data_IF_473514849523
#
_entry.id   IF_473514849523
#
_cell.length_a   1.000
_cell.length_b   1.000
_cell.length_c   1.000
_cell.angle_alpha   90.00
_cell.angle_beta   90.00
_cell.angle_gamma   90.00
#
_symmetry.space_group_name_H-M   'P 1'
#
loop_
_entity.id
_entity.type
_entity.pdbx_description
1 polymer ?
#
# COMPACT_ATOMS: atom_id res chain seq x y z
N UNK A 1 -1.70 32.81 31.41
CA UNK A 1 -1.43 31.92 30.38
C UNK A 1 -0.94 30.85 31.16
N UNK A 2 -1.51 29.45 30.92
CA UNK A 2 -0.11 28.48 30.81
C UNK A 2 0.69 28.00 30.18
N UNK A 3 2.05 27.72 30.40
CA UNK A 3 2.92 27.11 30.02
C UNK A 3 2.92 25.78 29.53
N UNK A 4 2.06 25.76 28.33
CA UNK A 4 1.99 24.18 27.49
C UNK A 4 3.73 23.73 27.84
N UNK A 5 3.44 22.60 27.78
CA UNK A 5 4.82 21.88 28.42
C UNK A 5 5.32 21.84 26.67
N UNK A 6 6.46 21.59 26.72
CA UNK A 6 8.01 22.07 26.03
C UNK A 6 7.61 20.61 24.69
N UNK A 7 6.99 19.42 25.30
CA UNK A 7 6.90 18.33 24.71
C UNK A 7 5.75 18.80 23.49
N UNK A 8 4.54 19.34 23.76
CA UNK A 8 3.46 19.94 23.59
C UNK A 8 3.46 20.82 22.15
N UNK A 9 4.83 21.64 22.54
CA UNK A 9 5.76 22.45 21.65
C UNK A 9 5.59 22.07 20.25
N UNK A 10 6.71 21.04 20.31
CA UNK A 10 7.90 19.93 19.48
C UNK A 10 6.74 19.31 18.96
N UNK A 11 5.65 18.64 19.42
CA UNK A 11 4.45 17.94 18.55
C UNK A 11 3.52 18.76 17.40
N UNK A 12 3.60 20.29 18.50
CA UNK A 12 2.65 21.04 17.18
C UNK A 12 3.17 21.90 16.06
N UNK A 13 5.06 21.66 16.68
CA UNK A 13 5.74 22.10 15.24
C UNK A 13 6.00 21.10 14.14
N UNK A 14 6.27 19.73 14.72
CA UNK A 14 5.91 18.89 13.72
C UNK A 14 4.82 18.72 13.26
N UNK A 15 3.53 18.73 13.52
CA UNK A 15 2.59 18.54 13.21
C UNK A 15 2.64 19.65 12.20
N UNK A 16 2.42 20.88 12.05
CA UNK A 16 2.67 21.74 11.47
C UNK A 16 3.62 21.94 10.29
N UNK A 17 5.26 21.15 10.39
CA UNK A 17 6.05 21.10 9.44
C UNK A 17 5.25 20.02 8.05
N UNK A 18 4.62 18.84 8.61
CA UNK A 18 3.90 17.86 7.82
C UNK A 18 2.99 18.26 7.51
N UNK A 19 1.84 19.31 7.81
CA UNK A 19 0.69 19.61 7.08
C UNK A 19 0.95 20.31 6.09
N UNK A 20 2.07 21.17 6.34
CA UNK A 20 2.83 22.59 5.13
C UNK A 20 3.02 21.39 4.36
N UNK A 21 4.07 20.51 4.45
CA UNK A 21 4.79 19.82 3.44
C UNK A 21 3.54 18.90 2.76
N UNK A 22 2.82 18.36 3.18
CA UNK A 22 1.42 17.29 2.16
C UNK A 22 0.84 18.23 1.43
N UNK A 23 0.96 19.45 1.75
CA UNK A 23 0.05 20.54 1.02
C UNK A 23 0.97 20.70 0.02
N UNK A 24 2.17 21.52 0.48
CA UNK A 24 3.08 21.75 -0.86
C UNK A 24 3.77 20.67 -1.88
N UNK A 25 3.69 19.48 -1.42
CA UNK A 25 3.95 18.86 -2.42
C UNK A 25 2.72 18.32 -3.19
N UNK A 26 1.47 18.39 -2.94
CA UNK A 26 0.11 18.01 -3.30
C UNK A 26 -0.08 16.55 -2.96
N UNK A 27 0.07 15.81 -1.96
CA UNK A 27 0.18 14.61 -1.23
C UNK A 27 -1.26 14.09 -2.03
N UNK A 28 -2.79 14.77 -1.81
CA UNK A 28 -3.64 14.29 -2.38
C UNK A 28 -3.90 14.43 -3.86
N UNK A 29 -3.30 15.09 -4.52
CA UNK A 29 -2.80 14.83 -6.25
C UNK A 29 -1.82 13.95 -6.55
N UNK A 30 -1.16 13.89 -6.12
CA UNK A 30 -0.15 12.65 -5.98
C UNK A 30 -0.51 11.12 -5.48
N UNK A 31 -1.57 11.32 -4.80
CA UNK A 31 -2.11 9.85 -4.54
C UNK A 31 -3.75 9.73 -5.64
N UNK A 32 -4.07 10.57 -6.24
CA UNK A 32 -4.80 10.97 -7.39
C UNK A 32 -4.20 10.44 -8.26
N UNK A 33 -3.29 10.65 -8.49
CA UNK A 33 -2.10 10.05 -9.92
C UNK A 33 -1.79 8.74 -10.01
N UNK A 34 -1.78 8.10 -8.53
CA UNK A 34 -1.34 6.91 -8.15
C UNK A 34 -1.59 5.81 -8.26
N UNK A 35 -3.67 6.20 -7.80
CA UNK A 35 -4.35 5.08 -8.10
C UNK A 35 -5.17 5.61 -9.45
N UNK A 36 -4.73 6.39 -10.43
CA UNK A 36 -5.00 6.30 -11.94
C UNK A 36 -4.25 5.56 -12.24
N UNK A 37 -3.02 5.42 -12.50
CA UNK A 37 -2.18 4.48 -12.87
C UNK A 37 -2.27 3.30 -12.17
N UNK A 38 -2.43 3.00 -10.90
CA UNK A 38 -2.44 1.63 -10.34
C UNK A 38 -4.08 0.67 -11.33
N UNK A 39 -5.12 1.56 -11.04
CA UNK A 39 -6.28 1.16 -11.96
C UNK A 39 -6.18 0.52 -13.13
N UNK A 40 -5.03 1.80 -14.45
CA UNK A 40 -4.80 0.85 -15.39
C UNK A 40 -4.50 0.30 -15.92
N UNK A 41 -3.15 0.21 -14.76
CA UNK A 41 -2.10 -1.23 -14.60
C UNK A 41 -2.44 -2.62 -13.95
N UNK A 42 -4.05 -2.23 -12.85
CA UNK A 42 -4.15 -3.40 -12.12
C UNK A 42 -4.49 -4.79 -12.91
N UNK A 43 -4.86 -4.53 -14.11
CA UNK A 43 -5.17 -5.87 -15.21
C UNK A 43 -3.48 -6.23 -15.74
N UNK A 44 -2.88 -5.47 -16.21
CA UNK A 44 -1.63 -6.17 -17.07
C UNK A 44 -0.76 -6.31 -15.71
N UNK A 45 -0.74 -6.15 -14.42
CA UNK A 45 0.41 -6.44 -13.54
C UNK A 45 -0.25 -7.84 -13.00
N UNK A 46 -1.61 -7.97 -12.98
CA UNK A 46 -2.36 -9.73 -12.76
C UNK A 46 -1.57 -10.81 -13.49
N UNK A 47 -1.78 -10.30 -14.65
CA UNK A 47 -1.69 -10.85 -15.89
C UNK A 47 0.54 -11.14 -16.15
N UNK A 48 0.87 -10.38 -15.61
CA UNK A 48 2.16 -10.22 -15.46
C UNK A 48 2.56 -11.69 -14.49
N UNK A 49 1.66 -11.20 -13.00
CA UNK A 49 2.05 -12.17 -12.35
C UNK A 49 2.16 -13.77 -12.45
N UNK A 50 0.86 -13.57 -13.05
CA UNK A 50 0.48 -15.25 -13.11
C UNK A 50 1.29 -16.06 -14.52
N UNK A 51 1.67 -14.93 -15.48
CA UNK A 51 1.90 -15.12 -16.19
C UNK A 51 3.26 -15.87 -15.42
N UNK A 52 4.04 -15.52 -14.63
CA UNK A 52 5.74 -15.31 -13.81
C UNK A 52 5.71 -16.33 -12.94
N UNK A 53 3.97 -16.70 -12.74
CA UNK A 53 3.83 -18.00 -11.81
C UNK A 53 3.61 -19.71 -12.58
N UNK A 54 3.30 -19.37 -13.79
CA UNK A 54 3.10 -20.25 -14.59
C UNK A 54 4.05 -20.87 -15.13
N UNK A 55 5.48 -19.69 -15.39
CA UNK A 55 7.22 -20.10 -15.60
C UNK A 55 7.52 -21.08 -15.24
N UNK A 56 7.34 -20.89 -13.73
CA UNK A 56 7.98 -21.73 -12.52
C UNK A 56 7.48 -22.90 -11.75
N UNK A 57 7.32 -23.98 -12.41
CA UNK A 57 6.94 -25.20 -12.07
C UNK A 57 6.63 -25.18 -10.51
N UNK A 58 7.55 -24.61 -9.42
CA UNK A 58 7.66 -25.12 -7.98
C UNK A 58 6.27 -23.94 -7.63
N UNK A 59 5.60 -23.11 -8.12
CA UNK A 59 4.79 -22.44 -7.91
C UNK A 59 2.90 -22.73 -8.75
N UNK A 60 3.12 -23.68 -9.06
CA UNK A 60 2.07 -24.49 -10.01
C UNK A 60 0.58 -24.40 -8.65
N UNK A 61 1.59 -24.77 -7.64
CA UNK A 61 0.20 -25.01 -6.07
C UNK A 61 0.02 -24.10 -6.15
N UNK A 62 1.10 -22.88 -5.48
CA UNK A 62 0.36 -22.05 -4.86
C UNK A 62 -0.34 -20.69 -5.97
N UNK A 63 -0.13 -20.96 -7.06
CA UNK A 63 -1.16 -20.47 -8.07
C UNK A 63 -2.78 -20.98 -7.92
N UNK A 64 -2.67 -21.68 -8.23
CA UNK A 64 -4.44 -22.66 -7.25
C UNK A 64 -4.57 -22.03 -6.08
N UNK A 65 -3.88 -22.55 -5.35
CA UNK A 65 -4.47 -21.83 -3.84
C UNK A 65 -4.66 -19.71 -3.36
N UNK A 66 -3.73 -19.28 -4.40
CA UNK A 66 -3.83 -17.96 -4.65
C UNK A 66 -5.64 -17.38 -5.50
N UNK A 67 -5.55 -18.40 -6.23
CA UNK A 67 -6.72 -18.41 -6.82
C UNK A 67 -8.20 -18.72 -6.21
N UNK A 68 -8.18 -19.75 -6.01
CA UNK A 68 -9.06 -20.07 -4.50
C UNK A 68 -8.73 -19.19 -3.06
N UNK A 69 -7.77 -18.66 -3.04
CA UNK A 69 -7.71 -17.64 -1.84
C UNK A 69 -8.56 -16.20 -2.24
N UNK A 70 -8.16 -15.37 -3.13
CA UNK A 70 -8.88 -14.45 -3.70
C UNK A 70 -10.33 -14.68 -4.44
N UNK A 71 -10.58 -15.89 -4.57
CA UNK A 71 -12.24 -16.24 -5.08
C UNK A 71 -12.56 -16.27 -3.42
N UNK A 72 -12.38 -17.37 -2.49
CA UNK A 72 -12.88 -17.07 -1.31
C UNK A 72 -12.90 -15.85 -0.24
N UNK A 73 -12.03 -14.80 -0.61
CA UNK A 73 -12.12 -14.18 0.74
C UNK A 73 -12.04 -12.43 0.29
N UNK A 74 -12.44 -12.27 -0.67
CA UNK A 74 -12.28 -10.63 -1.68
C UNK A 74 -13.59 -10.89 -2.50
N UNK A 75 -14.18 -11.71 -2.88
CA UNK A 75 -15.18 -12.18 -3.81
C UNK A 75 -16.39 -12.97 -3.70
N UNK A 76 -16.80 -13.28 -2.18
CA UNK A 76 -17.75 -14.40 -2.48
C UNK A 76 -19.17 -13.59 -2.76
N UNK A 77 -19.11 -12.97 -2.80
CA UNK A 77 -20.77 -12.00 -3.67
C UNK A 77 -20.80 -12.35 -5.10
N UNK A 78 -20.07 -11.89 -6.03
CA UNK A 78 -19.78 -11.96 -7.69
C UNK A 78 -18.88 -12.87 -8.03
N UNK A 79 -18.67 -14.07 -7.59
CA UNK A 79 -17.70 -15.24 -8.39
C UNK A 79 -17.85 -15.61 -9.58
N UNK A 80 -19.29 -15.62 -10.15
CA UNK A 80 -19.59 -16.55 -11.40
C UNK A 80 -18.85 -15.52 -12.44
N UNK A 81 -19.32 -14.09 -12.46
CA UNK A 81 -18.84 -13.54 -13.31
C UNK A 81 -17.52 -13.08 -14.01
N UNK A 82 -17.02 -13.03 -12.28
CA UNK A 82 -15.29 -12.27 -12.51
C UNK A 82 -14.58 -13.73 -12.56
N UNK A 83 -14.84 -15.04 -12.35
CA UNK A 83 -14.35 -15.98 -12.83
C UNK A 83 -14.47 -16.31 -14.03
N UNK A 84 -15.56 -16.17 -14.63
CA UNK A 84 -15.75 -15.74 -16.44
C UNK A 84 -14.70 -15.16 -17.08
N UNK A 85 -14.94 -13.98 -16.55
CA UNK A 85 -13.72 -13.10 -17.53
C UNK A 85 -12.11 -13.10 -16.86
N UNK A 86 -11.96 -13.79 -15.64
CA UNK A 86 -10.53 -14.52 -15.62
C UNK A 86 -10.03 -15.66 -16.29
N UNK A 87 -11.23 -16.30 -16.32
CA UNK A 87 -10.77 -17.63 -17.66
C UNK A 87 -11.11 -17.32 -19.01
N UNK A 88 -11.73 -15.98 -19.26
CA UNK A 88 -11.91 -15.82 -20.48
C UNK A 88 -10.64 -14.52 -20.77
N UNK A 89 -10.23 -14.21 -19.80
CA UNK A 89 -9.14 -13.14 -19.98
C UNK A 89 -7.68 -14.35 -20.04
N UNK A 90 -7.44 -15.50 -19.53
CA UNK A 90 -6.80 -16.32 -19.32
C UNK A 90 -6.66 -17.19 -21.09
N UNK A 91 -7.83 -17.37 -21.47
CA UNK A 91 -8.16 -17.97 -22.64
C UNK A 91 -7.85 -17.06 -23.67
N UNK A 92 -7.76 -15.35 -23.60
CA UNK A 92 -7.75 -14.74 -24.14
C UNK A 92 -6.29 -14.28 -24.40
N UNK A 93 -5.66 -14.38 -23.37
CA UNK A 93 -4.39 -14.28 -23.17
C UNK A 93 -3.36 -15.25 -23.86
N UNK A 94 -3.87 -16.37 -24.36
CA UNK A 94 -3.56 -17.56 -25.37
C UNK A 94 -3.51 -16.56 -26.73
N UNK A 95 -4.62 -15.86 -27.15
CA UNK A 95 -4.89 -15.26 -28.36
C UNK A 95 -4.00 -13.86 -28.52
N UNK A 96 -3.63 -13.52 -27.96
CA UNK A 96 -3.18 -12.20 -27.67
C UNK A 96 -1.67 -11.87 -28.48
N UNK A 97 -1.74 -11.08 -29.15
CA UNK A 97 -0.59 -11.06 -29.87
C UNK A 97 0.38 -10.35 -29.54
N UNK A 98 2.09 -10.40 -29.84
CA UNK A 98 3.21 -9.82 -29.48
C UNK A 98 3.08 -8.54 -28.53
N UNK A 99 2.46 -7.44 -29.31
CA UNK A 99 1.97 -6.49 -29.33
C UNK A 99 1.52 -5.56 -27.93
N UNK A 100 0.01 -6.62 -27.87
CA UNK A 100 -0.87 -6.98 -26.74
C UNK A 100 0.08 -7.52 -25.20
N UNK A 101 0.83 -7.97 -25.35
CA UNK A 101 2.00 -8.68 -24.48
C UNK A 101 2.91 -7.31 -23.98
N UNK A 102 3.28 -6.68 -24.99
CA UNK A 102 4.55 -5.63 -24.73
C UNK A 102 3.77 -4.42 -24.07
N UNK A 103 2.20 -4.21 -24.35
CA UNK A 103 1.38 -3.14 -24.36
C UNK A 103 1.38 -3.04 -22.61
N UNK A 104 1.01 -4.56 -22.16
CA UNK A 104 0.65 -4.50 -20.43
C UNK A 104 1.86 -4.77 -19.83
N UNK A 105 3.21 -4.96 -19.91
CA UNK A 105 4.18 -5.62 -19.41
C UNK A 105 4.81 -3.70 -19.79
N UNK A 106 4.72 -2.70 -20.14
CA UNK A 106 4.81 -1.31 -20.65
C UNK A 106 3.97 -0.64 -19.66
N UNK A 107 2.79 -1.25 -19.32
CA UNK A 107 1.81 -0.38 -18.47
C UNK A 107 1.94 -0.59 -17.01
N UNK A 108 2.65 -1.95 -16.47
CA UNK A 108 2.86 -2.29 -15.60
C UNK A 108 4.15 -1.83 -14.94
N UNK A 109 5.22 -1.76 -16.42
CA UNK A 109 6.51 -0.71 -15.76
C UNK A 109 6.15 0.41 -15.59
N UNK A 110 5.15 1.04 -16.03
CA UNK A 110 5.03 2.59 -16.16
C UNK A 110 4.20 3.11 -14.46
N UNK A 111 3.55 1.79 -13.76
CA UNK A 111 2.97 2.17 -12.63
C UNK A 111 4.03 1.71 -11.58
N UNK A 112 5.17 1.06 -11.50
CA UNK A 112 6.38 1.12 -11.01
C UNK A 112 7.12 2.74 -11.00
N UNK A 113 7.34 2.88 -12.29
CA UNK A 113 7.84 4.40 -12.21
C UNK A 113 6.99 5.68 -11.96
N UNK A 114 6.29 5.55 -12.07
CA UNK A 114 5.04 6.53 -11.43
C UNK A 114 5.57 6.29 -9.76
N UNK A 115 5.46 5.33 -8.96
CA UNK A 115 5.94 5.11 -7.93
C UNK A 115 7.49 5.43 -7.44
N UNK A 116 7.97 4.96 -8.02
CA UNK A 116 9.42 5.50 -8.24
C UNK A 116 9.66 7.01 -7.88
N UNK A 117 8.79 7.75 -9.04
CA UNK A 117 8.96 8.92 -9.27
C UNK A 117 8.34 9.53 -8.35
N UNK A 118 7.39 9.24 -7.71
CA UNK A 118 6.47 10.36 -6.82
C UNK A 118 6.98 10.18 -5.36
N UNK A 119 7.34 8.87 -5.03
CA UNK A 119 8.24 8.27 -3.62
C UNK A 119 9.75 9.80 -3.72
N UNK A 120 10.94 9.57 -4.66
CA UNK A 120 11.67 10.39 -4.94
C UNK A 120 11.61 11.85 -5.13
N UNK A 121 10.15 12.02 -5.43
CA UNK A 121 9.48 13.51 -5.59
C UNK A 121 9.07 13.89 -3.64
N UNK A 122 8.86 12.78 -3.08
CA UNK A 122 8.71 13.42 -1.54
C UNK A 122 9.85 13.50 -0.93
N UNK A 123 11.25 12.71 -1.20
CA UNK A 123 12.23 12.61 -0.40
C UNK A 123 13.05 13.31 -1.35
N UNK A 124 12.32 14.35 -2.71
CA UNK A 124 13.49 15.70 -2.48
C UNK A 124 14.73 15.38 -4.08
N UNK A 125 14.78 14.13 -4.21
CA UNK A 125 15.96 13.56 -4.68
C UNK A 125 16.12 13.72 -5.83
N UNK A 126 17.39 14.10 -6.74
CA UNK A 126 17.35 13.91 -8.02
C UNK A 126 18.07 13.21 -8.75
N UNK A 127 19.24 11.95 -8.06
CA UNK A 127 19.77 10.75 -8.21
C UNK A 127 19.52 10.20 -9.19
N UNK A 128 19.93 9.43 -10.50
CA UNK A 128 19.89 8.43 -11.24
C UNK A 128 20.95 7.51 -11.05
N UNK A 129 19.93 6.59 -10.20
CA UNK A 129 20.64 5.44 -9.89
C UNK A 129 20.56 4.74 -11.38
N UNK A 130 21.67 3.47 -11.05
CA UNK A 130 22.14 2.55 -12.39
C UNK A 130 20.73 1.47 -12.52
N UNK A 131 20.23 1.09 -13.78
CA UNK A 131 19.48 0.82 -14.16
C UNK A 131 19.15 -0.42 -13.72
N UNK A 132 20.68 -1.29 -13.27
CA UNK A 132 20.16 -2.57 -12.65
C UNK A 132 19.92 -3.15 -11.31
N UNK A 133 20.46 -1.51 -10.92
CA UNK A 133 19.78 -2.02 -9.20
C UNK A 133 18.84 -1.69 -9.42
N UNK A 134 17.78 -0.75 -10.30
CA UNK A 134 16.21 -0.03 -10.22
C UNK A 134 15.77 -1.62 -10.95
N UNK A 135 16.40 -2.61 -11.65
CA UNK A 135 15.63 -3.85 -12.41
C UNK A 135 15.45 -4.82 -10.96
N UNK A 136 16.42 -4.74 -10.34
CA UNK A 136 16.37 -6.06 -9.38
C UNK A 136 15.13 -5.49 -7.89
N UNK A 137 15.27 -4.12 -7.48
CA UNK A 137 13.98 -3.58 -7.25
C UNK A 137 12.90 -3.81 -7.82
N UNK A 138 12.59 -3.02 -8.81
CA UNK A 138 11.49 -2.81 -9.34
C UNK A 138 11.12 -4.93 -9.47
N UNK A 139 11.93 -5.83 -9.47
CA UNK A 139 11.81 -7.34 -9.65
C UNK A 139 10.71 -8.03 -8.29
N UNK A 140 11.61 -7.20 -7.71
CA UNK A 140 11.46 -7.56 -5.91
C UNK A 140 10.06 -6.60 -4.96
N UNK A 141 9.57 -5.26 -5.97
CA UNK A 141 8.47 -5.30 -5.20
C UNK A 141 7.10 -5.76 -6.25
N UNK A 142 7.33 -6.11 -7.40
CA UNK A 142 6.44 -6.78 -8.64
C UNK A 142 6.19 -8.08 -7.85
N UNK A 143 7.22 -9.04 -7.30
CA UNK A 143 7.18 -9.97 -6.58
C UNK A 143 6.48 -9.95 -4.87
N UNK A 144 7.33 -9.67 -4.28
CA UNK A 144 6.88 -9.63 -2.67
C UNK A 144 6.45 -8.91 -2.23
N UNK A 145 6.02 -7.40 -2.97
CA UNK A 145 4.98 -6.51 -2.63
C UNK A 145 2.96 -6.76 -2.80
N UNK A 146 2.88 -7.49 -3.69
CA UNK A 146 1.76 -7.91 -3.92
C UNK A 146 1.25 -9.39 -3.13
N UNK A 147 2.44 -9.72 -3.23
CA UNK A 147 2.82 -11.52 -2.41
C UNK A 147 2.24 -10.82 -0.72
N UNK A 148 3.01 -10.03 0.04
CA UNK A 148 2.74 -9.21 1.08
C UNK A 148 1.40 -8.35 1.32
N UNK A 149 0.91 -7.94 0.40
CA UNK A 149 -0.75 -7.38 0.11
C UNK A 149 -1.41 -7.86 0.91
N UNK A 150 -1.35 -8.93 -0.54
CA UNK A 150 -2.80 -9.98 -0.78
C UNK A 150 -2.58 -11.26 0.82
N UNK A 151 -1.49 -11.40 1.43
CA UNK A 151 -1.31 -11.97 2.79
C UNK A 151 -2.08 -11.14 3.83
N UNK A 152 -1.52 -9.75 3.88
CA UNK A 152 -1.86 -9.16 4.67
C UNK A 152 -3.61 -8.62 4.67
N UNK A 153 -4.27 -8.58 3.64
CA UNK A 153 -5.37 -8.58 3.38
C UNK A 153 -6.49 -9.83 4.00
N UNK A 154 -5.80 -10.72 3.06
CA UNK A 154 -5.89 -12.28 3.45
C UNK A 154 -6.24 -12.59 4.72
N UNK A 155 -5.65 -12.43 5.50
CA UNK A 155 -5.13 -13.06 6.99
C UNK A 155 -6.56 -11.90 7.84
N UNK A 156 -6.43 -10.48 7.43
CA UNK A 156 -7.18 -9.98 8.12
C UNK A 156 -8.80 -10.25 7.85
N UNK A 157 -9.09 -10.91 6.74
CA UNK A 157 -10.61 -11.35 6.15
C UNK A 157 -11.11 -12.68 6.83
N UNK A 158 -9.67 -13.45 6.98
CA UNK A 158 -9.83 -14.76 7.89
C UNK A 158 -10.33 -14.38 9.36
N UNK A 159 -9.35 -13.32 9.67
CA UNK A 159 -9.35 -13.30 11.24
C UNK A 159 -11.01 -12.27 11.74
N UNK A 160 -11.04 -11.73 10.99
CA UNK A 160 -12.14 -10.87 10.77
C UNK A 160 -13.32 -12.39 11.26
N UNK A 161 -13.52 -12.51 10.26
CA UNK A 161 -14.61 -13.81 10.08
C UNK A 161 -14.55 -15.15 10.96
N UNK A 162 -13.40 -15.39 11.60
CA UNK A 162 -13.26 -15.78 12.89
C UNK A 162 -13.78 -14.98 14.44
N UNK A 163 -13.47 -13.82 13.93
CA UNK A 163 -14.51 -12.81 15.20
C UNK A 163 -15.66 -12.73 15.09
N UNK A 164 -16.73 -12.94 14.41
CA UNK A 164 -18.01 -13.24 13.84
C UNK A 164 -18.71 -14.86 14.45
N UNK A 165 -17.55 -15.54 14.71
CA UNK A 165 -17.51 -17.09 14.70
C UNK A 165 -17.03 -17.25 16.66
N UNK A 166 -15.97 -16.63 16.90
CA UNK A 166 -15.78 -16.92 18.22
C UNK A 166 -16.39 -16.53 19.10
N UNK A 167 -17.48 -16.46 20.01
CA UNK A 167 -18.05 -16.22 21.32
C UNK A 167 -17.38 -17.58 22.27
N UNK A 168 -16.15 -17.97 21.76
CA UNK A 168 -15.68 -19.04 22.79
C UNK A 168 -14.68 -18.30 23.29
N UNK A 169 -15.19 -17.99 24.63
CA UNK A 169 -13.33 -16.88 25.03
C UNK A 169 -12.18 -18.03 25.20
N UNK A 170 -11.18 -18.50 24.45
CA UNK A 170 -10.56 -18.51 24.12
C UNK A 170 -8.84 -17.38 23.96
N UNK A 171 -8.74 -16.99 25.51
CA UNK A 171 -7.37 -16.04 25.96
C UNK A 171 -6.73 -16.11 25.39
N UNK A 172 -6.09 -17.62 24.29
CA UNK A 172 -4.63 -17.71 23.98
C UNK A 172 -3.51 -16.88 23.62
N UNK A 173 -2.26 -16.23 24.02
CA UNK A 173 -1.24 -15.62 23.01
C UNK A 173 -1.52 -16.26 21.64
N UNK A 174 -1.78 -17.12 21.08
CA UNK A 174 -1.77 -17.28 20.44
C UNK A 174 -3.14 -16.47 19.20
N UNK A 175 -4.13 -16.16 19.62
CA UNK A 175 -5.21 -15.50 19.02
C UNK A 175 -4.34 -14.15 18.97
N UNK A 176 -3.83 -13.70 20.38
CA UNK A 176 -3.25 -11.94 19.93
C UNK A 176 -1.87 -12.09 18.92
N UNK A 177 -1.55 -12.94 18.76
CA UNK A 177 -0.27 -13.11 17.84
C UNK A 177 -0.81 -13.12 16.31
N UNK A 178 -2.06 -14.03 16.09
CA UNK A 178 -2.55 -13.80 14.94
C UNK A 178 -3.23 -12.62 14.69
N UNK A 179 -4.13 -11.70 15.64
CA UNK A 179 -4.50 -10.08 15.64
C UNK A 179 -3.59 -9.31 15.29
N UNK A 180 -2.06 -9.60 15.60
CA UNK A 180 -1.25 -8.37 15.58
C UNK A 180 -0.35 -8.70 14.40
N UNK A 181 -1.29 -10.06 13.59
CA UNK A 181 -0.04 -10.35 12.47
C UNK A 181 -0.68 -9.64 11.08
N UNK A 182 -1.26 -8.96 10.75
CA UNK A 182 -1.87 -8.36 9.71
C UNK A 182 -0.89 -6.94 9.95
N UNK A 183 -1.33 -6.94 11.50
CA UNK A 183 -0.37 -5.12 11.16
C UNK A 183 1.12 -5.38 10.97
N UNK A 184 1.62 -6.66 12.05
CA UNK A 184 3.25 -6.79 11.75
C UNK A 184 3.54 -6.97 10.06
N UNK A 185 2.62 -7.65 9.09
CA UNK A 185 2.83 -7.33 7.08
C UNK A 185 2.60 -6.28 7.00
N UNK A 186 1.62 -5.64 7.32
CA UNK A 186 1.71 -4.30 6.60
C UNK A 186 2.75 -2.99 6.92
N UNK A 187 3.25 -3.06 8.46
CA UNK A 187 4.39 -2.30 8.85
C UNK A 187 5.54 -2.63 7.82
N UNK A 188 5.85 -3.88 8.11
CA UNK A 188 7.14 -4.33 7.35
C UNK A 188 7.10 -4.35 6.31
N UNK A 189 5.71 -4.60 5.41
CA UNK A 189 5.70 -4.11 3.93
C UNK A 189 6.07 -2.41 3.60
N UNK A 190 5.41 -1.70 4.66
CA UNK A 190 5.83 -0.18 4.30
C UNK A 190 7.20 0.27 4.90
N UNK A 191 7.51 -0.40 5.99
CA UNK A 191 9.61 -0.35 5.93
C UNK A 191 10.14 -0.49 4.69
N UNK A 192 9.73 -1.77 4.23
CA UNK A 192 10.47 -2.15 2.94
C UNK A 192 10.15 -0.83 1.97
N UNK A 193 8.89 -0.52 1.55
CA UNK A 193 8.91 0.35 0.77
C UNK A 193 9.46 1.79 0.90
N UNK A 194 9.37 2.48 1.84
CA UNK A 194 10.21 3.20 2.33
C UNK A 194 11.99 3.40 2.60
N UNK A 195 12.83 1.95 2.91
CA UNK A 195 14.00 1.95 3.02
C UNK A 195 14.40 1.32 1.73
N UNK A 196 13.54 1.02 0.91
CA UNK A 196 14.18 0.34 -0.29
C UNK A 196 14.14 1.52 -1.68
N UNK A 197 12.73 1.25 -1.29
CA UNK A 197 12.57 2.23 -2.83
C UNK A 197 12.95 4.35 -3.18
N UNK A 198 13.05 4.90 -2.25
CA UNK A 198 13.53 6.12 -2.04
C UNK A 198 14.94 6.25 -2.10
N UNK A 199 15.37 7.01 -3.48
CA UNK A 199 17.10 7.06 -3.59
C UNK A 199 18.11 8.10 -2.77
N UNK A 200 17.27 8.17 -1.81
CA UNK A 200 18.14 9.34 -0.58
C UNK A 200 18.58 8.29 0.46
N UNK A 201 19.45 8.46 1.24
CA UNK A 201 19.66 7.85 2.54
C UNK A 201 18.67 8.04 3.58
N UNK A 202 18.20 6.56 3.97
CA UNK A 202 16.88 6.81 4.67
C UNK A 202 17.38 6.22 6.66
N UNK A 203 17.30 6.72 7.53
CA UNK A 203 17.63 6.05 8.74
C UNK A 203 16.70 5.22 8.75
N UNK A 204 17.10 4.40 9.13
CA UNK A 204 16.25 2.81 9.56
C UNK A 204 15.30 3.16 10.95
N UNK A 205 15.54 4.01 11.73
CA UNK A 205 14.61 4.47 12.52
C UNK A 205 13.39 5.44 12.31
N UNK A 206 13.49 6.48 11.46
CA UNK A 206 13.09 7.11 10.50
C UNK A 206 11.73 6.57 10.01
N UNK A 207 12.36 5.75 9.05
CA UNK A 207 11.55 4.13 8.30
C UNK A 207 10.22 3.66 9.54
N UNK A 208 11.19 2.96 10.04
CA UNK A 208 10.08 1.98 10.93
C UNK A 208 9.04 3.25 11.84
N UNK A 209 9.47 4.17 12.56
CA UNK A 209 8.16 5.38 12.68
C UNK A 209 7.32 5.68 12.04
N UNK A 210 7.42 6.24 10.61
CA UNK A 210 6.77 5.96 9.53
C UNK A 210 5.88 5.13 8.85
N UNK A 211 6.77 3.92 8.73
CA UNK A 211 6.16 2.84 8.55
C UNK A 211 4.93 1.95 9.32
N UNK A 212 5.44 2.15 10.68
CA UNK A 212 4.31 2.19 11.37
C UNK A 212 2.78 2.62 11.86
N UNK A 213 3.55 4.07 11.61
CA UNK A 213 2.01 5.06 11.29
C UNK A 213 1.32 4.77 10.25
N UNK A 214 1.92 4.79 8.95
CA UNK A 214 1.30 3.95 7.95
C UNK A 214 0.54 2.87 8.09
N UNK A 215 1.18 1.32 8.48
CA UNK A 215 0.85 0.35 9.13
C UNK A 215 -0.23 0.52 9.85
N UNK A 216 -0.41 1.08 11.04
CA UNK A 216 -1.85 1.55 11.65
C UNK A 216 -2.71 2.01 10.76
N UNK A 217 -2.57 3.29 10.04
CA UNK A 217 -3.74 4.11 9.41
C UNK A 217 -3.99 3.11 8.22
N UNK A 218 -3.43 2.18 7.51
CA UNK A 218 -3.86 0.70 6.73
C UNK A 218 -4.79 -0.04 7.12
N UNK A 219 -4.50 -0.52 8.63
CA UNK A 219 -5.44 -1.33 9.16
C UNK A 219 -6.32 -0.72 9.33
N UNK A 220 -6.59 0.47 10.01
CA UNK A 220 -7.59 1.16 10.55
C UNK A 220 -8.38 1.57 9.07
N UNK A 221 -7.82 1.76 7.95
CA UNK A 221 -8.62 2.17 6.46
C UNK A 221 -9.25 1.14 6.45
N UNK A 222 -8.55 -0.09 6.55
CA UNK A 222 -9.66 -1.60 5.58
C UNK A 222 -10.49 -1.68 6.66
N UNK A 223 -10.73 -1.41 7.97
CA UNK A 223 -11.90 -1.73 8.89
C UNK A 223 -12.82 -0.27 8.18
N UNK A 224 -12.52 0.70 8.61
CA UNK A 224 -13.17 1.68 7.88
C UNK A 224 -14.05 1.38 6.85
N UNK A 225 -13.12 1.40 5.79
CA UNK A 225 -13.83 0.84 4.09
C UNK A 225 -14.62 -0.31 4.42
N UNK A 226 -14.41 -1.26 5.13
CA UNK A 226 -15.01 -1.92 4.88
C UNK A 226 -16.79 -1.79 5.63
N UNK A 227 -16.80 -1.05 6.67
CA UNK A 227 -17.66 -0.47 7.42
C UNK A 227 -18.30 0.56 6.17
N UNK A 228 -18.13 0.78 5.77
CA UNK A 228 -18.65 2.46 4.45
C UNK A 228 -19.15 1.66 3.58
N UNK A 229 -18.74 0.22 2.89
CA UNK A 229 -19.37 -1.00 2.25
C UNK A 229 -20.50 -1.05 2.74
N UNK A 230 -20.26 -1.38 3.76
CA UNK A 230 -21.71 -2.03 4.22
C UNK A 230 -23.10 -1.07 4.97
N UNK A 231 -22.55 0.07 5.27
CA UNK A 231 -23.28 0.55 5.56
C UNK A 231 -23.91 1.85 4.62
N UNK A 232 -23.71 1.62 3.30
CA UNK A 232 -23.41 2.64 1.99
C UNK A 232 -23.94 1.61 0.86
N UNK A 233 -25.11 0.43 1.03
CA UNK A 233 -25.39 -0.43 0.02
C UNK A 233 -25.82 0.73 -1.29
N UNK A 234 -26.73 1.55 -0.58
CA UNK A 234 -27.24 2.58 -1.64
C UNK A 234 -26.74 2.64 -3.28
N UNK A 235 -25.03 2.80 -2.90
CA UNK A 235 -24.26 3.07 -4.36
C UNK A 235 -24.07 1.96 -5.42
N UNK A 236 -24.54 0.47 -4.73
CA UNK A 236 -24.43 -0.69 -5.05
C UNK A 236 -26.21 -0.87 -5.93
N UNK A 237 -27.24 -0.50 -5.26
CA UNK A 237 -28.46 -0.01 -5.55
C UNK A 237 -29.00 0.32 -7.18
N UNK A 238 -28.00 1.87 -6.92
CA UNK A 238 -27.95 2.57 -8.29
C UNK A 238 -27.32 2.21 -9.54
N UNK A 239 -26.44 2.01 -9.03
CA UNK A 239 -25.45 1.82 -10.23
C UNK A 239 -25.12 -0.14 -10.36
N UNK A 240 -25.53 -0.69 -9.79
CA UNK A 240 -25.27 -1.99 -10.01
C UNK A 240 -23.79 -2.30 -9.82
N UNK A 241 -23.39 -3.05 -10.80
CA UNK A 241 -22.09 -3.79 -11.01
C UNK A 241 -20.78 -2.79 -11.83
N UNK A 242 -21.41 -1.98 -12.22
CA UNK A 242 -20.74 -0.22 -12.35
C UNK A 242 -20.71 0.18 -10.95
N UNK A 243 -21.11 -0.01 -9.60
CA UNK A 243 -20.53 0.26 -8.90
C UNK A 243 -19.04 -0.03 -7.79
N UNK A 244 -18.74 -1.46 -8.57
CA UNK A 244 -17.18 -1.65 -8.12
C UNK A 244 -16.39 -0.59 -8.86
N UNK A 245 -16.04 0.01 -9.51
CA UNK A 245 -15.49 1.48 -10.25
C UNK A 245 -15.07 2.01 -9.01
N UNK A 246 -16.08 3.17 -9.02
CA UNK A 246 -16.12 4.30 -8.17
C UNK A 246 -15.62 3.42 -6.71
N UNK A 247 -16.15 2.51 -6.30
CA UNK A 247 -15.44 1.83 -4.65
C UNK A 247 -14.12 1.85 -4.75
N UNK A 248 -13.83 0.76 -5.76
CA UNK A 248 -12.27 0.07 -6.11
C UNK A 248 -11.10 1.73 -6.19
N UNK A 249 -11.94 2.43 -7.10
CA UNK A 249 -11.21 3.95 -7.00
C UNK A 249 -10.88 4.65 -5.61
N UNK A 250 -12.03 4.46 -5.06
CA UNK A 250 -11.73 5.20 -3.60
C UNK A 250 -10.74 4.23 -2.73
N UNK A 251 -10.98 2.98 -2.69
CA UNK A 251 -9.98 2.16 -1.89
C UNK A 251 -8.56 2.68 -2.30
N UNK A 252 -8.23 2.53 -3.20
CA UNK A 252 -6.93 2.56 -3.70
C UNK A 252 -6.78 4.21 -3.95
N UNK A 253 -7.36 4.91 -3.70
CA UNK A 253 -6.94 6.50 -3.67
C UNK A 253 -6.70 6.75 -2.27
N UNK A 254 -7.29 6.04 -1.15
CA UNK A 254 -7.36 6.15 -0.01
C UNK A 254 -5.87 5.70 1.04
N UNK A 255 -6.18 4.05 0.30
CA UNK A 255 -4.31 3.52 0.36
C UNK A 255 -2.87 4.22 0.09
N UNK A 256 -3.29 4.77 -1.04
CA UNK A 256 -1.97 5.64 -1.52
C UNK A 256 -2.19 6.88 -0.62
N UNK A 257 -3.19 7.67 -0.27
CA UNK A 257 -2.59 8.42 0.78
C UNK A 257 -2.19 8.25 2.21
N UNK A 258 -2.25 7.07 2.31
CA UNK A 258 -1.80 6.54 3.71
C UNK A 258 -0.54 6.18 3.64
N UNK A 259 -0.48 5.98 2.57
CA UNK A 259 1.67 5.05 1.92
C UNK A 259 2.02 6.66 1.68
N UNK A 260 1.66 7.22 1.18
CA UNK A 260 2.32 8.30 1.06
C UNK A 260 2.38 9.52 1.98
N UNK A 261 1.45 9.49 2.97
CA UNK A 261 1.56 10.05 4.56
C UNK A 261 2.63 9.70 5.52
N UNK A 262 2.40 7.88 5.29
CA UNK A 262 3.47 7.76 5.95
C UNK A 262 5.29 7.84 4.84
N UNK A 263 5.16 8.41 4.11
CA UNK A 263 5.99 8.78 3.34
C UNK A 263 6.76 10.51 3.98
N UNK A 264 5.39 11.08 3.97
CA UNK A 264 5.86 12.58 4.79
C UNK A 264 6.60 12.50 6.07
N UNK A 265 6.10 11.74 6.75
CA UNK A 265 5.93 11.51 7.89
C UNK A 265 7.61 11.31 8.24
N UNK A 266 8.40 10.21 7.35
CA UNK A 266 9.46 9.82 7.65
C UNK A 266 10.63 10.80 7.17
N UNK A 267 9.99 11.29 6.37
CA UNK A 267 11.04 12.13 5.60
C UNK A 267 11.13 14.04 6.88
N UNK A 268 9.84 13.92 7.51
CA UNK A 268 9.63 15.17 8.13
C UNK A 268 10.74 15.14 9.38
N UNK A 269 10.09 13.53 10.03
CA UNK A 269 11.51 13.42 11.55
C UNK A 269 12.71 13.60 11.00
N UNK A 270 13.39 13.37 9.89
CA UNK A 270 14.77 13.32 9.70
C UNK A 270 15.43 15.08 9.47
N UNK A 271 14.36 15.34 8.86
CA UNK A 271 14.84 17.36 8.80
C UNK A 271 14.28 17.80 10.12
N UNK A 272 13.50 17.26 11.07
CA UNK A 272 12.85 17.85 12.66
C UNK A 272 14.47 17.90 13.30
N UNK A 273 14.82 16.44 13.14
CA UNK A 273 15.80 16.10 14.07
C UNK A 273 17.29 16.89 13.62
N UNK A 274 17.20 17.27 12.28
CA UNK A 274 18.39 17.83 12.01
C UNK A 274 18.05 19.37 12.28
N UNK A 275 17.38 20.00 12.39
CA UNK A 275 16.76 21.35 13.19
C UNK A 275 17.42 21.65 14.64
N UNK A 276 17.00 20.44 15.12
CA UNK A 276 17.10 20.50 17.14
C UNK A 276 18.88 20.98 17.48
N UNK A 277 19.35 20.50 16.77
CA UNK A 277 21.00 20.80 17.01
C UNK A 277 21.64 22.40 16.97
N UNK A 278 20.58 23.28 15.84
CA UNK A 278 21.16 24.33 15.70
C UNK A 278 20.34 25.64 17.16
N UNK A 279 19.06 24.79 17.11
CA UNK A 279 18.40 26.04 18.34
C UNK A 279 18.71 25.46 19.50
N UNK A 280 19.60 24.33 19.79
CA UNK A 280 20.32 24.03 21.70
C UNK A 280 21.40 25.32 21.80
N UNK A 281 22.12 25.34 20.61
CA UNK A 281 23.13 26.25 20.29
C UNK A 281 23.07 27.20 20.54
N UNK A 282 22.28 27.98 19.40
CA UNK A 282 21.77 29.67 19.87
C UNK A 282 21.22 30.09 20.77
N UNK A 283 20.20 29.41 21.63
CA UNK A 283 20.09 29.54 23.27
C UNK A 283 21.06 29.54 23.88
N UNK A 284 22.29 29.17 23.62
CA UNK A 284 23.83 28.94 24.84
C UNK A 284 24.80 29.86 24.43
N UNK A 285 24.29 30.77 23.22
CA UNK A 285 24.93 32.15 22.72
C UNK A 285 23.91 33.35 23.03
N UNK A 286 23.15 33.34 23.81
CA UNK A 286 22.32 34.75 24.76
C UNK A 286 21.97 34.71 25.51
#
# INVERSE_FOLDING_TARGET
MPRLHPRLKSAARFSHMLFKRADNDGLTLLAGHLAYVSLLSLVPLIAVVFSLFALFPVFSDISTQLKDFIFANFLPATGNIIQRYLEQFVSNSSKMTAVGTCGLIVTSLLLIASVDSVLNKIWNTHSRRPIVYSFAMYWMVLTLGPILLVASVAISSYLLSLNWLSLSGVHSIVDRLLRALPLLISWISFWLLYSIVPKASVPTRDALIGALVAGALFELGKKAFALYVQLFPSYQLIYGVLAVIPILFLWVYISWCIVLLGAEITVTLGEFRAQEPDEETALQEK
#
